data_IF_061016328055
#
_entry.id   IF_061016328055
#
_cell.length_a   1.000
_cell.length_b   1.000
_cell.length_c   1.000
_cell.angle_alpha   90.00
_cell.angle_beta   90.00
_cell.angle_gamma   90.00
#
_symmetry.space_group_name_H-M   'P 1'
#
loop_
_entity.id
_entity.type
_entity.pdbx_description
1 polymer ?
#
# COMPACT_ATOMS: atom_id res chain seq x y z
N UNK A 1 25.70 -1.12 7.95
CA UNK A 1 24.14 -0.84 6.74
C UNK A 1 24.03 -2.01 6.10
N UNK A 2 23.28 -2.80 5.62
CA UNK A 2 22.66 -4.10 4.45
C UNK A 2 22.83 -3.51 3.21
N UNK A 3 23.56 -3.84 2.38
CA UNK A 3 23.95 -3.58 0.94
C UNK A 3 22.35 -3.99 -0.10
N UNK A 4 21.53 -3.03 0.45
CA UNK A 4 20.33 -3.82 -0.38
C UNK A 4 20.06 -2.31 -0.20
N UNK A 5 18.69 -2.33 -1.94
CA UNK A 5 18.10 -1.05 -2.05
C UNK A 5 16.86 -0.78 -0.91
N UNK A 6 17.03 0.31 -1.13
CA UNK A 6 15.81 0.96 0.37
C UNK A 6 14.37 0.67 -0.54
N UNK A 7 14.15 0.74 -1.75
CA UNK A 7 13.20 0.34 -2.38
C UNK A 7 12.37 -0.57 -2.09
N UNK A 8 12.78 -1.24 -1.67
CA UNK A 8 12.30 -2.83 -1.13
C UNK A 8 11.87 -2.41 0.12
N UNK A 9 11.89 -1.65 1.31
CA UNK A 9 11.43 -1.78 2.55
C UNK A 9 10.55 -0.52 2.66
N UNK A 10 10.62 0.74 1.85
CA UNK A 10 9.68 1.80 1.69
C UNK A 10 9.19 2.30 0.40
N UNK A 11 8.11 1.96 0.14
CA UNK A 11 7.31 2.46 -1.09
C UNK A 11 7.81 3.99 -1.19
N UNK A 12 7.29 4.45 -2.26
CA UNK A 12 8.00 6.08 -2.97
C UNK A 12 6.25 6.66 -2.67
N UNK A 13 6.87 7.54 -1.78
CA UNK A 13 5.40 8.49 -1.19
C UNK A 13 5.80 9.77 -1.11
N UNK A 14 4.99 10.75 -1.76
CA UNK A 14 5.21 12.40 -1.17
C UNK A 14 3.52 12.87 -0.91
N UNK A 15 3.72 13.73 0.11
CA UNK A 15 2.53 14.53 0.74
C UNK A 15 2.40 15.82 -0.39
N UNK A 16 1.38 16.02 -0.72
CA UNK A 16 0.41 17.10 -1.66
C UNK A 16 -0.33 17.84 -0.25
N UNK A 17 -0.04 19.06 0.01
CA UNK A 17 -1.13 19.99 0.64
C UNK A 17 -1.55 21.03 -0.33
N UNK A 18 -2.83 21.33 0.91
CA UNK A 18 -3.41 22.93 0.50
C UNK A 18 -4.66 22.21 -0.74
N UNK A 19 -5.19 21.53 -1.32
CA UNK A 19 -6.03 20.88 -2.43
C UNK A 19 -6.68 20.59 -2.01
N UNK A 20 -8.13 20.55 -2.82
CA UNK A 20 -9.50 20.77 -2.98
C UNK A 20 -10.14 19.96 -4.48
N UNK A 21 -10.59 18.98 -4.44
CA UNK A 21 -10.45 18.12 -5.46
C UNK A 21 -12.41 18.38 -6.52
N UNK A 22 -12.79 19.27 -5.40
CA UNK A 22 -14.17 19.90 -5.66
C UNK A 22 -13.83 20.90 -6.74
N UNK A 23 -13.04 22.20 -6.14
CA UNK A 23 -12.59 23.58 -6.93
C UNK A 23 -11.67 22.89 -8.08
N UNK A 24 -10.81 21.82 -8.05
CA UNK A 24 -9.48 21.25 -8.55
C UNK A 24 -8.31 22.30 -8.36
N UNK A 25 -8.13 22.55 -6.78
CA UNK A 25 -7.03 23.60 -6.45
C UNK A 25 -6.34 22.40 -5.88
N UNK A 26 -4.84 22.58 -6.58
CA UNK A 26 -3.72 22.29 -6.05
C UNK A 26 -3.26 20.73 -7.15
N UNK A 27 -4.40 20.84 -8.45
CA UNK A 27 -4.48 19.40 -9.59
C UNK A 27 -3.08 19.54 -10.13
N UNK A 28 -2.21 20.81 -10.54
CA UNK A 28 -1.30 20.93 -10.97
C UNK A 28 0.04 19.95 -9.69
N UNK A 29 0.39 20.56 -8.90
CA UNK A 29 1.26 19.92 -7.90
C UNK A 29 0.76 18.41 -7.99
N UNK A 30 -0.62 18.30 -7.84
CA UNK A 30 -0.89 16.15 -7.68
C UNK A 30 0.13 16.02 -8.82
N UNK A 31 -0.05 16.59 -10.56
CA UNK A 31 -0.35 16.05 -11.33
C UNK A 31 1.43 15.90 -11.53
N UNK A 32 2.06 17.01 -11.18
CA UNK A 32 3.52 16.79 -11.06
C UNK A 32 4.35 16.39 -10.03
N UNK A 33 3.35 15.46 -8.63
CA UNK A 33 3.64 14.79 -7.80
C UNK A 33 3.97 13.13 -8.30
N UNK A 34 2.61 13.16 -8.81
CA UNK A 34 2.22 11.66 -9.90
C UNK A 34 3.25 11.19 -10.78
N UNK A 35 3.44 12.67 -11.80
CA UNK A 35 4.56 12.80 -12.47
C UNK A 35 5.88 12.05 -12.10
N UNK A 36 6.50 12.82 -11.24
CA UNK A 36 7.72 12.45 -10.45
C UNK A 36 7.75 10.69 -9.89
N UNK A 37 7.13 10.60 -9.30
CA UNK A 37 6.64 9.08 -8.95
C UNK A 37 6.66 8.26 -10.01
N UNK A 38 5.71 8.30 -11.16
CA UNK A 38 5.91 7.45 -12.22
C UNK A 38 7.19 7.25 -13.13
N UNK A 39 7.73 8.50 -12.85
CA UNK A 39 9.46 8.07 -13.63
C UNK A 39 9.89 7.86 -13.30
N UNK A 40 10.04 7.86 -11.58
CA UNK A 40 11.25 6.52 -10.41
C UNK A 40 10.53 5.11 -10.74
N UNK A 41 9.24 4.96 -10.82
CA UNK A 41 8.92 3.94 -10.61
C UNK A 41 9.28 2.93 -11.72
N UNK A 42 8.79 3.63 -13.24
CA UNK A 42 9.67 2.99 -14.25
C UNK A 42 11.24 2.75 -14.51
N UNK A 43 11.68 3.78 -13.95
CA UNK A 43 13.10 3.23 -13.86
C UNK A 43 13.22 2.02 -13.23
N UNK A 44 12.51 2.09 -12.04
CA UNK A 44 12.91 0.97 -11.00
C UNK A 44 12.16 -0.44 -11.40
N UNK A 45 11.60 -0.43 -12.42
CA UNK A 45 10.61 -1.55 -12.60
C UNK A 45 11.58 -2.06 -13.56
N UNK A 46 12.04 -1.07 -15.00
CA UNK A 46 13.01 -1.34 -15.35
C UNK A 46 14.81 -1.97 -15.01
N UNK A 47 14.94 -1.56 -13.97
CA UNK A 47 16.26 -2.10 -12.90
C UNK A 47 15.96 -3.54 -12.75
N UNK A 48 14.98 -3.99 -11.83
CA UNK A 48 14.39 -5.05 -11.36
C UNK A 48 13.89 -6.39 -12.76
N UNK A 49 13.26 -5.70 -13.97
CA UNK A 49 13.10 -6.32 -14.81
C UNK A 49 11.31 -6.52 -14.60
N UNK A 50 10.40 -5.92 -13.54
CA UNK A 50 9.24 -6.23 -13.53
C UNK A 50 8.04 -6.10 -14.57
N UNK A 51 7.65 -6.92 -15.22
CA UNK A 51 6.83 -7.14 -16.68
C UNK A 51 5.34 -6.72 -16.06
N UNK A 52 4.84 -6.21 -14.70
CA UNK A 52 3.66 -5.44 -14.32
C UNK A 52 3.71 -3.75 -14.26
N UNK A 53 2.37 -3.49 -14.87
CA UNK A 53 2.60 -2.03 -14.93
C UNK A 53 2.64 -1.39 -13.81
N UNK A 54 3.62 -0.22 -13.39
CA UNK A 54 3.36 0.59 -12.08
C UNK A 54 1.93 1.31 -11.93
N UNK A 55 1.42 1.63 -10.94
CA UNK A 55 0.48 1.98 -10.01
C UNK A 55 0.64 2.85 -9.35
N UNK A 56 -0.16 3.90 -8.93
CA UNK A 56 -0.38 4.87 -7.75
C UNK A 56 -1.59 4.96 -6.79
N UNK A 57 -1.81 5.58 -5.52
CA UNK A 57 -2.68 5.62 -5.04
C UNK A 57 -2.57 7.24 -4.30
N UNK A 58 -3.48 7.70 -4.41
CA UNK A 58 -3.92 8.59 -3.66
C UNK A 58 -4.90 8.54 -2.76
N UNK A 59 -4.45 8.93 -1.16
CA UNK A 59 -4.98 9.05 -0.30
C UNK A 59 -5.10 10.15 0.84
N UNK A 60 -6.04 10.15 1.52
CA UNK A 60 -6.07 11.54 2.59
C UNK A 60 -5.12 10.97 3.67
N UNK A 61 -4.31 12.49 4.06
CA UNK A 61 -3.03 12.70 5.07
C UNK A 61 -3.96 12.10 6.66
N UNK A 62 -5.13 12.46 6.43
CA UNK A 62 -5.72 12.54 7.73
C UNK A 62 -6.57 11.81 7.45
N UNK A 63 -6.31 10.23 7.95
CA UNK A 63 -7.24 9.01 8.98
C UNK A 63 -7.46 7.83 8.09
N UNK A 64 -7.24 6.70 8.86
CA UNK A 64 -6.60 5.66 8.46
C UNK A 64 -7.85 4.19 8.18
N UNK A 65 -8.87 5.10 7.99
CA UNK A 65 -10.22 3.84 7.70
C UNK A 65 -10.37 3.72 6.05
N UNK A 66 -9.52 3.83 5.37
CA UNK A 66 -9.68 3.11 3.75
C UNK A 66 -10.61 3.91 3.04
N UNK A 67 -10.91 5.04 3.38
CA UNK A 67 -12.14 6.18 3.18
C UNK A 67 -10.78 7.29 2.31
N UNK A 68 -11.54 7.39 0.84
CA UNK A 68 -10.49 8.68 0.28
C UNK A 68 -9.11 7.81 -0.06
N UNK A 69 -9.31 6.77 -0.71
CA UNK A 69 -8.13 6.09 -1.56
C UNK A 69 -8.80 6.02 -2.93
N UNK A 70 -7.81 6.21 -4.45
CA UNK A 70 -8.22 6.37 -5.49
C UNK A 70 -6.83 5.71 -5.98
N UNK A 71 -6.94 4.59 -6.78
CA UNK A 71 -5.28 4.12 -8.07
C UNK A 71 -5.43 4.51 -9.23
N UNK A 72 -4.59 5.11 -9.78
CA UNK A 72 -4.18 5.54 -11.29
C UNK A 72 -3.27 4.87 -11.64
N UNK A 73 -3.35 4.37 -12.90
CA UNK A 73 -2.07 4.04 -13.63
C UNK A 73 -1.46 4.66 -14.85
N UNK A 74 -1.81 5.97 -14.74
CA UNK A 74 -1.18 7.33 -15.52
C UNK A 74 -1.51 8.71 -14.91
N UNK A 75 -0.94 9.45 -15.31
CA UNK A 75 -0.86 10.84 -15.13
C UNK A 75 -2.31 11.15 -15.64
N UNK A 76 -2.90 11.09 -16.94
CA UNK A 76 -3.62 10.65 -17.80
C UNK A 76 -4.86 10.55 -17.03
N UNK A 77 -5.10 9.24 -16.59
CA UNK A 77 -6.50 9.05 -15.54
C UNK A 77 -6.51 10.02 -14.61
N UNK A 78 -5.77 10.28 -14.10
CA UNK A 78 -6.13 11.87 -12.99
C UNK A 78 -6.71 13.12 -13.72
N UNK A 79 -6.08 13.39 -14.83
CA UNK A 79 -6.60 14.65 -15.68
C UNK A 79 -8.19 14.00 -15.88
N UNK A 80 -8.36 13.10 -16.29
CA UNK A 80 -9.81 12.52 -16.60
C UNK A 80 -10.45 11.90 -15.16
N UNK A 81 -10.37 12.56 -13.98
CA UNK A 81 -11.11 11.98 -12.73
C UNK A 81 -12.40 12.69 -12.57
N UNK A 82 -13.21 11.62 -12.77
CA UNK A 82 -14.87 11.94 -12.30
C UNK A 82 -15.37 12.37 -11.48
N UNK A 83 -16.57 13.08 -11.64
CA UNK A 83 -17.04 13.16 -10.31
C UNK A 83 -17.11 12.33 -9.37
N UNK A 84 -17.44 11.39 -9.43
CA UNK A 84 -17.94 10.14 -8.19
C UNK A 84 -16.07 9.78 -7.53
N UNK A 85 -15.00 10.11 -8.27
CA UNK A 85 -13.61 9.76 -7.83
C UNK A 85 -13.47 10.87 -7.28
N UNK A 86 -13.93 12.25 -7.75
CA UNK A 86 -12.89 13.37 -6.88
C UNK A 86 -13.96 13.33 -5.68
N UNK A 87 -15.16 12.85 -5.65
CA UNK A 87 -15.90 13.20 -4.36
C UNK A 87 -15.52 12.03 -3.13
N UNK A 88 -14.95 10.79 -3.92
CA UNK A 88 -14.22 9.62 -2.90
C UNK A 88 -12.98 10.47 -2.13
N UNK A 89 -12.25 11.55 -3.15
CA UNK A 89 -11.01 12.04 -2.68
C UNK A 89 -11.56 13.23 -1.74
N UNK A 90 -12.57 14.40 -1.63
CA UNK A 90 -12.82 15.02 -1.28
C UNK A 90 -13.30 14.89 0.38
N UNK A 91 -13.84 13.76 0.76
CA UNK A 91 -14.40 13.62 2.04
C UNK A 91 -13.91 12.69 2.79
N UNK A 92 -13.16 13.26 3.92
CA UNK A 92 -13.00 11.71 4.96
C UNK A 92 -14.08 11.94 5.86
N UNK A 93 -13.39 11.13 6.93
CA UNK A 93 -14.58 10.50 8.17
C UNK A 93 -15.16 11.79 8.34
N UNK A 94 -16.50 11.26 8.84
CA UNK A 94 -17.56 12.55 9.73
C UNK A 94 -17.53 13.88 8.66
N UNK A 95 -17.55 13.54 7.64
CA UNK A 95 -17.38 15.09 6.72
C UNK A 95 -16.35 15.92 6.52
N UNK A 96 -15.02 15.52 6.66
CA UNK A 96 -14.62 16.10 7.19
C UNK A 96 -13.49 16.63 5.99
N UNK A 97 -13.29 17.63 5.10
CA UNK A 97 -12.85 18.41 4.01
C UNK A 97 -11.28 17.28 3.81
N UNK A 98 -11.19 17.03 3.03
CA UNK A 98 -9.07 16.52 2.51
C UNK A 98 -8.66 17.71 2.15
N UNK A 99 -7.52 18.27 2.75
CA UNK A 99 -6.84 19.41 2.52
C UNK A 99 -5.63 18.71 1.93
N UNK A 100 -5.34 17.74 2.61
CA UNK A 100 -4.01 17.20 2.48
C UNK A 100 -4.04 15.92 1.99
N UNK A 101 -3.03 15.67 0.49
CA UNK A 101 -3.12 13.77 0.43
C UNK A 101 -1.76 13.20 0.17
N UNK A 102 -1.67 12.05 0.54
CA UNK A 102 -0.74 11.30 -0.02
C UNK A 102 -0.43 10.55 -1.22
N UNK A 103 0.57 10.80 -2.37
CA UNK A 103 0.88 10.02 -3.37
C UNK A 103 1.42 9.21 -2.80
N UNK A 104 0.87 7.99 -3.29
CA UNK A 104 2.27 6.74 -3.03
C UNK A 104 2.02 5.91 -4.18
N UNK A 105 3.32 4.98 -4.11
CA UNK A 105 3.15 3.65 -5.01
C UNK A 105 2.71 2.21 -4.93
N UNK A 106 1.68 1.92 -5.28
CA UNK A 106 0.70 0.91 -5.41
C UNK A 106 1.45 -0.21 -5.70
N UNK A 107 1.61 -1.33 -4.19
CA UNK A 107 2.31 -2.48 -4.62
C UNK A 107 1.21 -3.76 -4.55
N UNK A 108 1.14 -4.23 -5.57
CA UNK A 108 0.69 -5.86 -5.71
C UNK A 108 0.39 -6.78 -4.53
N UNK A 109 -0.55 -7.21 -4.45
CA UNK A 109 -0.23 -8.36 -3.32
C UNK A 109 -0.36 -9.48 -4.21
N UNK A 110 0.90 -10.58 -4.14
CA UNK A 110 1.41 -11.29 -4.66
C UNK A 110 1.05 -12.58 -3.80
N UNK A 111 1.11 -12.57 -2.64
CA UNK A 111 0.74 -13.67 -1.46
C UNK A 111 -1.13 -14.32 -1.65
N UNK A 112 -1.16 -15.39 -1.78
CA UNK A 112 -1.99 -16.42 -1.99
C UNK A 112 -2.13 -17.19 -1.22
N UNK A 113 -3.29 -17.44 -0.11
CA UNK A 113 -3.56 -18.75 0.40
C UNK A 113 -5.64 -18.95 -0.01
N UNK A 114 -5.11 -20.72 0.05
CA UNK A 114 -6.53 -21.15 -0.81
C UNK A 114 -7.03 -20.47 -2.37
N UNK A 115 -6.10 -19.73 -2.66
CA UNK A 115 -6.56 -19.01 -4.02
C UNK A 115 -6.41 -17.62 -3.77
N UNK A 116 -7.21 -17.16 -2.77
CA UNK A 116 -7.65 -15.78 -2.20
C UNK A 116 -6.26 -15.16 -2.38
N UNK A 117 -6.57 -13.82 -3.05
CA UNK A 117 -5.32 -12.80 -2.42
C UNK A 117 -4.93 -12.59 -0.78
N UNK A 118 -3.84 -12.67 -0.45
CA UNK A 118 -3.97 -12.74 1.06
C UNK A 118 -2.90 -11.87 1.40
N UNK A 119 -3.20 -10.98 2.74
CA UNK A 119 -2.23 -10.09 3.13
C UNK A 119 -1.52 -9.94 4.73
N UNK A 120 -0.60 -10.31 4.86
CA UNK A 120 0.00 -10.66 6.15
C UNK A 120 -0.22 -9.58 7.51
N UNK A 121 -0.64 -10.04 8.20
CA UNK A 121 -0.52 -8.77 9.54
C UNK A 121 -0.06 -9.18 10.46
N UNK A 122 0.39 -8.24 11.24
CA UNK A 122 1.55 -8.58 12.32
C UNK A 122 1.36 -7.60 13.03
N UNK A 123 1.03 -8.32 14.75
CA UNK A 123 1.33 -7.83 15.79
C UNK A 123 2.30 -7.64 16.51
N UNK A 124 2.59 -6.47 17.10
CA UNK A 124 4.06 -6.52 17.65
C UNK A 124 3.72 -6.21 19.26
N UNK A 125 4.36 -6.36 20.18
CA UNK A 125 4.30 -6.28 21.34
C UNK A 125 5.86 -5.68 21.77
N UNK A 126 5.75 -4.31 22.42
CA UNK A 126 7.01 -3.48 22.56
C UNK A 126 8.01 -4.05 21.91
N UNK A 127 7.67 -3.67 19.91
CA UNK A 127 8.40 -3.58 19.20
C UNK A 127 9.13 -4.82 18.75
N UNK A 128 8.37 -6.14 19.30
CA UNK A 128 8.39 -7.55 18.61
C UNK A 128 7.27 -8.30 18.45
N UNK A 129 7.97 -8.74 17.17
CA UNK A 129 6.68 -9.93 16.42
C UNK A 129 6.34 -10.38 17.63
N UNK A 130 4.88 -11.12 17.31
CA UNK A 130 4.55 -11.93 18.68
C UNK A 130 3.11 -12.66 17.78
N UNK A 131 2.93 -12.47 16.72
CA UNK A 131 2.20 -13.32 15.94
C UNK A 131 1.20 -12.20 14.59
N UNK A 132 0.29 -12.89 14.55
CA UNK A 132 -0.17 -12.77 13.29
C UNK A 132 -1.68 -13.18 12.78
N UNK A 133 -2.18 -12.75 11.46
CA UNK A 133 -2.94 -13.31 10.72
C UNK A 133 -2.78 -13.09 9.13
N UNK A 134 -3.73 -13.49 8.03
CA UNK A 134 -3.77 -13.25 6.87
C UNK A 134 -5.13 -12.63 6.70
N UNK A 135 -5.05 -11.36 6.10
CA UNK A 135 -6.25 -10.94 5.77
C UNK A 135 -6.47 -11.32 4.42
N UNK A 136 -7.36 -12.27 3.72
CA UNK A 136 -7.64 -12.80 3.05
C UNK A 136 -9.26 -12.12 1.96
N UNK A 137 -8.98 -12.01 0.78
CA UNK A 137 -10.33 -11.66 -0.15
C UNK A 137 -10.62 -12.07 -0.97
N UNK A 138 -12.08 -13.17 -1.17
CA UNK A 138 -12.19 -14.00 -2.56
C UNK A 138 -12.59 -13.11 -3.34
N UNK A 139 -13.16 -11.84 -3.50
CA UNK A 139 -13.79 -10.58 -4.49
C UNK A 139 -12.77 -9.65 -5.47
N UNK A 140 -11.35 -9.53 -4.90
CA UNK A 140 -10.55 -8.64 -4.95
C UNK A 140 -9.18 -9.25 -5.33
N UNK A 141 -8.57 -8.78 -6.48
CA UNK A 141 -7.49 -8.52 -6.91
C UNK A 141 -6.42 -8.02 -6.21
N UNK A 142 -5.18 -8.43 -7.05
CA UNK A 142 -3.58 -8.28 -6.85
C UNK A 142 -3.54 -6.27 -6.36
N UNK A 143 -4.25 -5.77 -6.83
CA UNK A 143 -4.36 -4.29 -6.72
C UNK A 143 -5.54 -3.39 -5.84
N UNK A 144 -5.72 -4.86 -5.26
CA UNK A 144 -7.27 -3.61 -4.83
C UNK A 144 -7.35 -4.21 -3.28
N UNK A 145 -7.84 -2.67 -2.68
CA UNK A 145 -7.67 -2.80 -0.94
C UNK A 145 -8.35 -4.05 -0.48
N UNK A 146 -8.29 -5.41 0.62
CA UNK A 146 -8.72 -6.44 0.30
C UNK A 146 -9.58 -5.97 2.13
N UNK A 147 -9.13 -4.98 2.30
CA UNK A 147 -10.18 -4.28 3.25
C UNK A 147 -11.58 -4.22 3.02
N UNK A 148 -12.41 -4.97 2.33
CA UNK A 148 -13.87 -4.53 1.87
C UNK A 148 -14.68 -5.96 1.44
N UNK A 149 -15.85 -5.51 0.78
CA UNK A 149 -16.74 -6.91 0.94
C UNK A 149 -15.82 -8.09 0.53
N UNK A 150 -16.41 -8.96 0.79
CA UNK A 150 -15.72 -10.49 0.91
C UNK A 150 -14.34 -11.19 1.67
N UNK A 151 -14.19 -9.79 2.61
CA UNK A 151 -12.88 -10.07 3.56
C UNK A 151 -12.65 -10.84 4.42
N UNK A 152 -11.92 -11.80 4.74
CA UNK A 152 -12.22 -12.60 6.20
C UNK A 152 -10.32 -12.89 6.47
N UNK A 153 -10.75 -13.63 7.83
CA UNK A 153 -9.71 -13.88 8.44
C UNK A 153 -9.14 -15.07 8.57
N UNK A 154 -7.65 -15.80 7.84
CA UNK A 154 -7.68 -16.89 8.41
C UNK A 154 -6.16 -16.65 9.53
N UNK A 155 -6.09 -17.57 10.03
CA UNK A 155 -4.34 -17.54 10.82
C UNK A 155 -3.06 -17.93 10.29
N UNK A 156 -2.54 -16.88 10.87
CA UNK A 156 -1.43 -16.91 10.50
C UNK A 156 -0.41 -18.14 11.37
N UNK A 157 -0.90 -19.40 10.30
CA UNK A 157 -0.19 -21.02 11.25
C UNK A 157 0.16 -22.02 10.35
N UNK A 158 1.46 -21.88 10.68
CA UNK A 158 2.66 -22.53 9.43
C UNK A 158 2.49 -24.10 9.40
N UNK A 159 1.75 -24.58 9.89
CA UNK A 159 1.20 -26.02 9.69
C UNK A 159 0.29 -26.07 8.62
N UNK A 160 -0.36 -24.58 8.52
CA UNK A 160 -1.93 -24.34 7.30
C UNK A 160 -1.39 -23.78 6.24
N UNK A 161 0.02 -23.32 5.93
CA UNK A 161 0.89 -23.01 4.68
C UNK A 161 0.68 -24.38 3.88
N UNK A 162 0.30 -25.37 3.89
CA UNK A 162 1.02 -26.13 2.59
C UNK A 162 0.08 -25.36 1.21
N UNK A 163 -1.09 -24.77 1.55
CA UNK A 163 -1.81 -24.18 0.13
C UNK A 163 -1.50 -22.40 0.27
N UNK A 164 -0.15 -22.00 0.87
CA UNK A 164 0.13 -20.95 0.82
C UNK A 164 0.89 -21.04 -1.13
N UNK A 165 0.99 -19.65 -2.02
CA UNK A 165 1.42 -19.52 -2.90
C UNK A 165 1.66 -18.22 -3.03
N UNK A 166 2.75 -17.96 -3.86
CA UNK A 166 3.50 -16.94 -3.60
C UNK A 166 3.70 -16.43 -5.62
N UNK A 167 3.20 -15.23 -6.56
CA UNK A 167 3.89 -15.46 -7.81
C UNK A 167 5.04 -14.95 -7.90
N UNK A 168 6.19 -14.42 -7.03
CA UNK A 168 7.28 -14.53 -7.28
C UNK A 168 8.47 -15.32 -6.57
N UNK A 169 7.97 -16.45 -5.26
CA UNK A 169 8.73 -16.99 -4.75
C UNK A 169 7.69 -18.58 -4.59
N UNK A 170 8.31 -19.24 -5.60
CA UNK A 170 7.63 -20.71 -5.66
C UNK A 170 8.74 -21.41 -4.95
N UNK A 171 7.96 -22.23 -3.92
CA UNK A 171 8.77 -22.98 -2.92
C UNK A 171 9.79 -22.32 -1.89
N UNK A 172 9.22 -21.08 -1.86
CA UNK A 172 10.28 -20.07 -0.34
C UNK A 172 9.84 -20.50 0.57
N UNK A 173 10.99 -20.69 1.47
CA UNK A 173 11.25 -21.05 2.81
C UNK A 173 10.02 -20.71 3.83
N UNK A 174 9.88 -21.35 4.37
CA UNK A 174 8.50 -20.67 5.34
C UNK A 174 8.62 -20.04 6.28
N UNK A 175 10.11 -20.18 7.30
CA UNK A 175 10.68 -19.62 8.10
C UNK A 175 11.64 -18.28 7.94
N UNK A 176 12.13 -18.41 6.75
CA UNK A 176 12.21 -17.16 5.85
C UNK A 176 11.61 -15.86 5.92
N UNK A 177 10.25 -16.39 5.23
CA UNK A 177 9.13 -15.95 4.96
C UNK A 177 8.90 -15.08 6.29
N UNK A 178 8.56 -16.16 7.12
CA UNK A 178 8.10 -15.61 8.27
C UNK A 178 8.90 -14.23 9.25
N UNK A 179 10.66 -15.03 8.87
CA UNK A 179 11.21 -13.67 9.32
C UNK A 179 11.26 -12.06 8.80
N UNK A 180 11.24 -12.47 7.31
CA UNK A 180 10.86 -11.22 5.88
C UNK A 180 9.95 -10.49 6.67
N UNK A 181 8.51 -10.95 7.30
CA UNK A 181 7.44 -10.71 7.64
C UNK A 181 7.92 -9.73 8.92
N UNK A 182 7.99 -10.35 10.19
CA UNK A 182 8.48 -10.10 11.33
C UNK A 182 9.63 -8.88 10.98
N UNK A 183 10.91 -8.62 10.72
CA UNK A 183 11.70 -7.26 10.26
C UNK A 183 10.88 -6.29 9.86
N UNK A 184 10.16 -6.50 8.96
CA UNK A 184 9.51 -5.46 7.95
C UNK A 184 8.28 -4.66 8.67
N UNK A 185 7.24 -5.41 9.59
CA UNK A 185 6.99 -4.83 10.76
C UNK A 185 7.91 -4.33 11.61
N UNK A 186 8.53 -4.88 12.56
CA UNK A 186 9.74 -4.06 13.84
C UNK A 186 10.48 -3.10 12.63
N UNK A 187 11.12 -2.94 11.58
CA UNK A 187 10.91 -1.74 10.97
C UNK A 187 9.84 -0.77 11.14
N UNK A 188 8.68 -0.50 10.24
CA UNK A 188 7.59 0.18 10.77
C UNK A 188 7.33 0.09 11.83
N UNK A 189 7.78 -0.58 12.68
CA UNK A 189 7.13 -0.23 14.46
C UNK A 189 7.47 1.00 14.78
N UNK A 190 9.32 0.91 14.28
CA UNK A 190 10.49 1.48 14.77
C UNK A 190 10.90 3.38 13.89
N UNK A 191 9.78 2.99 12.97
CA UNK A 191 9.45 4.50 12.21
C UNK A 191 8.88 4.94 12.68
N UNK A 192 7.05 4.66 13.14
CA UNK A 192 6.23 4.63 13.56
C UNK A 192 6.51 5.85 14.79
N UNK A 193 7.36 5.07 16.27
CA UNK A 193 8.11 5.17 16.93
C UNK A 193 8.80 6.58 16.95
N UNK A 194 9.52 6.65 15.70
CA UNK A 194 10.16 8.07 15.68
C UNK A 194 9.17 9.19 15.14
N UNK A 195 8.05 8.90 14.77
CA UNK A 195 7.29 9.81 13.50
C UNK A 195 6.30 10.38 15.16
N UNK A 196 6.15 9.52 16.09
CA UNK A 196 5.16 10.00 17.35
C UNK A 196 6.46 10.77 18.45
N UNK A 197 7.49 10.92 18.47
CA UNK A 197 8.59 11.77 18.95
C UNK A 197 9.13 13.04 18.46
N UNK A 198 8.50 13.14 17.51
CA UNK A 198 8.71 14.10 16.33
C UNK A 198 8.01 14.93 15.53
N UNK A 199 6.54 14.46 16.09
CA UNK A 199 4.88 15.08 15.84
C UNK A 199 4.68 16.36 17.23
#
# INVERSE_FOLDING_TARGET
>A
MLDLDPWFFYPISQEVKNVNFQTKKGFEEIFETMNKIFIQLEKKYDEYKLQAKPYIFIKNSTGTYGMGVKNFESVEDFLNINRKDRNTLSVGKGSQKIENVIIQEGLPTTDRLKSYVAEPVIYLINSQAVGGFFRLNSQKSDRENLNSKGMHFSKLCFHEMQTYQNTYCEGCDIESLQKIYAILAEIASIAGGVEERDS
#
